data_IF_331572721077
#
_entry.id   IF_331572721077
#
_cell.length_a   1.000
_cell.length_b   1.000
_cell.length_c   1.000
_cell.angle_alpha   90.00
_cell.angle_beta   90.00
_cell.angle_gamma   90.00
#
_symmetry.space_group_name_H-M   'P 1'
#
loop_
_entity.id
_entity.type
_entity.pdbx_description
1 polymer ?
#
# COMPACT_ATOMS: atom_id res chain seq x y z
N UNK A 1 -10.57 -4.59 -13.76
CA UNK A 1 -11.87 -4.20 -13.68
C UNK A 1 -12.07 -3.54 -12.24
N UNK A 2 -12.46 -2.59 -12.62
CA UNK A 2 -13.03 -1.73 -11.22
C UNK A 2 -12.97 -1.37 -9.78
N UNK A 3 -11.95 -0.60 -9.85
CA UNK A 3 -11.07 0.07 -8.42
C UNK A 3 -10.17 0.74 -9.25
N UNK A 4 -10.43 2.42 -9.27
CA UNK A 4 -9.51 3.53 -9.17
C UNK A 4 -9.29 3.99 -7.46
N UNK A 5 -8.61 2.96 -6.83
CA UNK A 5 -7.91 3.31 -5.67
C UNK A 5 -7.24 4.60 -5.83
N UNK A 6 -8.11 5.79 -4.64
CA UNK A 6 -7.36 6.60 -4.73
C UNK A 6 -6.24 6.78 -3.20
N UNK A 7 -6.00 7.38 -3.01
CA UNK A 7 -4.65 7.99 -2.08
C UNK A 7 -5.40 8.82 -1.15
N UNK A 8 -5.61 7.95 0.57
CA UNK A 8 -6.67 8.87 1.48
C UNK A 8 -5.11 9.83 2.33
N UNK A 9 -5.61 10.78 2.70
CA UNK A 9 -4.69 11.82 3.78
C UNK A 9 -5.49 11.72 4.93
N UNK A 10 -4.82 11.93 6.14
CA UNK A 10 -5.14 11.56 7.38
C UNK A 10 -5.04 13.42 7.54
N UNK A 11 -5.48 13.46 8.98
CA UNK A 11 -5.19 14.67 9.49
C UNK A 11 -4.07 15.63 9.69
N UNK A 12 -3.30 14.40 10.02
CA UNK A 12 -1.91 14.91 9.97
C UNK A 12 -1.15 14.98 9.05
N UNK A 13 -1.83 14.72 7.78
CA UNK A 13 -1.20 14.86 5.97
C UNK A 13 -0.29 13.77 5.21
N UNK A 14 -0.23 12.69 6.38
CA UNK A 14 0.00 11.46 6.05
C UNK A 14 -0.72 10.50 4.63
N UNK A 15 -0.19 9.70 3.92
CA UNK A 15 -0.49 9.60 2.77
C UNK A 15 -0.86 7.64 2.70
N UNK A 16 -1.78 7.05 2.60
CA UNK A 16 -2.30 5.42 2.77
C UNK A 16 -2.44 4.89 1.34
N UNK A 17 -1.59 4.14 0.97
CA UNK A 17 -2.10 4.23 -0.49
C UNK A 17 -1.77 2.12 -0.18
N UNK A 18 -3.02 2.07 -1.17
CA UNK A 18 -3.08 0.32 -1.44
C UNK A 18 -2.37 0.67 -2.57
N UNK A 19 -1.53 -0.67 -2.66
CA UNK A 19 -0.54 -1.52 -3.29
C UNK A 19 -1.02 -2.85 -4.00
N UNK A 20 -1.43 -2.68 -5.56
CA UNK A 20 -1.62 -4.16 -5.95
C UNK A 20 -0.63 -5.20 -6.05
N UNK A 21 -0.91 -6.47 -5.53
CA UNK A 21 0.39 -7.68 -5.68
C UNK A 21 -0.19 -8.46 -7.03
N UNK A 22 -0.53 -7.61 -7.63
CA UNK A 22 -0.75 -8.89 -9.05
C UNK A 22 0.65 -9.05 -9.73
N UNK A 23 2.03 -8.31 -9.56
CA UNK A 23 3.08 -8.66 -10.09
C UNK A 23 3.66 -9.35 -9.45
N UNK A 24 3.72 -9.82 -8.32
CA UNK A 24 4.29 -10.27 -7.16
C UNK A 24 5.91 -9.83 -7.03
N UNK A 25 6.18 -8.53 -7.28
CA UNK A 25 7.31 -8.01 -7.16
C UNK A 25 7.51 -8.15 -5.62
N UNK A 26 9.21 -8.40 -5.63
CA UNK A 26 9.90 -8.60 -4.18
C UNK A 26 9.47 -7.50 -3.45
N UNK A 27 9.38 -6.23 -3.77
CA UNK A 27 9.44 -5.06 -2.71
C UNK A 27 7.76 -4.78 -2.47
N UNK A 28 6.51 -5.28 -3.21
CA UNK A 28 5.82 -5.54 -2.56
C UNK A 28 5.59 -6.02 -1.47
N UNK A 29 6.31 -7.79 -1.23
CA UNK A 29 6.06 -8.45 -0.61
C UNK A 29 6.63 -8.18 0.96
N UNK A 30 7.76 -6.86 0.83
CA UNK A 30 8.22 -6.31 1.73
C UNK A 30 7.83 -5.02 2.53
N UNK A 31 6.69 -4.62 1.87
CA UNK A 31 6.22 -3.64 2.46
C UNK A 31 4.60 -3.51 2.71
N UNK A 32 3.94 -4.46 1.97
CA UNK A 32 2.71 -4.62 2.49
C UNK A 32 1.80 -3.84 1.03
N UNK A 33 0.24 -4.13 1.33
CA UNK A 33 -1.21 -4.13 0.21
C UNK A 33 -1.51 -2.85 0.66
N UNK A 34 -1.25 -2.44 1.96
CA UNK A 34 -1.65 -0.71 2.26
C UNK A 34 -0.38 -0.54 2.88
N UNK A 35 0.19 1.05 2.72
CA UNK A 35 1.51 1.14 3.32
C UNK A 35 0.97 2.98 3.84
N UNK A 36 1.47 3.32 5.17
CA UNK A 36 1.05 4.17 5.38
C UNK A 36 2.80 5.08 5.51
N UNK A 37 2.85 6.51 4.31
CA UNK A 37 4.15 7.02 4.19
C UNK A 37 3.48 8.96 4.66
N UNK A 38 4.69 9.31 5.31
CA UNK A 38 5.32 10.15 5.63
C UNK A 38 5.89 11.48 4.61
N UNK A 39 5.09 12.20 3.92
CA UNK A 39 5.62 13.01 2.81
C UNK A 39 6.32 14.10 3.28
N UNK A 40 6.45 14.57 4.39
CA UNK A 40 7.58 15.09 4.98
C UNK A 40 9.10 14.53 5.44
N UNK A 41 8.86 12.86 5.64
CA UNK A 41 10.35 12.71 5.70
C UNK A 41 11.02 12.66 4.54
N UNK A 42 12.63 12.05 4.20
CA UNK A 42 13.51 11.78 3.22
C UNK A 42 14.17 10.33 3.73
N UNK A 43 13.54 9.58 2.10
CA UNK A 43 14.53 8.46 1.95
C UNK A 43 13.56 7.55 2.15
N UNK A 44 14.40 6.51 2.95
CA UNK A 44 12.96 5.00 3.39
C UNK A 44 13.00 5.46 4.87
N UNK A 45 12.96 6.50 5.31
CA UNK A 45 12.42 7.31 7.00
C UNK A 45 11.23 7.58 6.23
N UNK A 46 10.01 7.66 4.62
CA UNK A 46 9.06 7.95 4.78
C UNK A 46 8.28 7.04 4.81
N UNK A 47 8.70 5.84 5.10
CA UNK A 47 7.94 4.61 5.38
C UNK A 47 7.72 4.41 6.56
N UNK A 48 6.67 4.01 7.12
CA UNK A 48 6.15 3.99 8.72
C UNK A 48 5.75 3.00 8.94
N UNK A 49 4.80 2.36 8.48
CA UNK A 49 3.93 1.22 8.49
C UNK A 49 3.77 0.63 7.24
N UNK A 50 3.60 -0.99 7.27
CA UNK A 50 2.11 -1.71 6.12
C UNK A 50 1.88 -2.58 6.70
N UNK A 51 0.28 -3.53 6.14
CA UNK A 51 -0.07 -3.64 6.25
C UNK A 51 -0.39 -4.91 5.31
N UNK A 52 -0.39 -6.22 5.84
CA UNK A 52 -0.04 -7.23 4.46
C UNK A 52 -1.46 -7.93 4.54
N UNK A 53 -1.97 -7.88 3.19
CA UNK A 53 -2.68 -9.01 2.68
C UNK A 53 -2.34 -10.11 1.43
N UNK A 54 -1.32 -10.25 1.98
CA UNK A 54 -0.57 -11.72 0.55
C UNK A 54 -1.32 -13.00 0.69
N UNK A 55 -1.35 -13.53 -0.27
CA UNK A 55 -2.23 -14.44 -0.91
C UNK A 55 -0.77 -15.34 -1.74
N UNK A 56 -1.06 -16.34 -1.48
CA UNK A 56 0.24 -17.69 -2.55
C UNK A 56 -0.56 -17.67 -3.54
N UNK A 57 0.39 -17.12 -4.85
CA UNK A 57 0.44 -17.56 -6.37
C UNK A 57 -0.37 -19.33 -6.51
N UNK A 58 -1.28 -19.27 -7.34
CA UNK A 58 -1.90 -18.44 -8.66
C UNK A 58 -2.83 -17.10 -7.82
N UNK A 59 -3.05 -17.16 -6.60
CA UNK A 59 -4.27 -16.02 -6.15
C UNK A 59 -3.94 -14.82 -6.05
N UNK A 60 -4.53 -13.84 -6.61
CA UNK A 60 -4.15 -12.68 -6.67
C UNK A 60 -4.37 -11.72 -4.83
N UNK A 61 -3.60 -11.52 -4.62
CA UNK A 61 -3.44 -10.67 -3.11
C UNK A 61 -3.68 -8.83 -3.73
N UNK A 62 -3.85 -7.96 -2.72
CA UNK A 62 -3.62 -6.67 -2.66
C UNK A 62 -4.90 -6.14 -2.12
N UNK A 63 -5.25 -4.85 -2.12
CA UNK A 63 -5.87 -4.04 -1.55
C UNK A 63 -6.39 -3.30 -2.55
N UNK A 64 -7.78 -3.22 -3.19
CA UNK A 64 -8.00 -2.28 -4.11
C UNK A 64 -8.98 -0.96 -3.98
N UNK A 65 -9.67 -1.22 -2.34
CA UNK A 65 -10.47 -0.59 -2.29
C UNK A 65 -9.37 0.81 -1.72
N UNK A 66 -10.51 1.98 -2.25
CA UNK A 66 -9.67 3.69 -0.85
C UNK A 66 -9.75 2.92 0.44
N UNK A 67 -9.12 2.99 1.24
CA UNK A 67 -8.37 3.39 2.48
C UNK A 67 -9.45 3.89 3.24
N UNK A 68 -9.96 4.07 4.22
CA UNK A 68 -11.42 4.76 5.26
C UNK A 68 -10.30 5.20 6.47
#
# INVERSE_FOLDING_TARGET
DDVDASIVIDEEGMLYVSVEYERYLERAQNLGQLIKLDPYADGDDRYLWGMYSLTDPPAKGGMWATPA
#
